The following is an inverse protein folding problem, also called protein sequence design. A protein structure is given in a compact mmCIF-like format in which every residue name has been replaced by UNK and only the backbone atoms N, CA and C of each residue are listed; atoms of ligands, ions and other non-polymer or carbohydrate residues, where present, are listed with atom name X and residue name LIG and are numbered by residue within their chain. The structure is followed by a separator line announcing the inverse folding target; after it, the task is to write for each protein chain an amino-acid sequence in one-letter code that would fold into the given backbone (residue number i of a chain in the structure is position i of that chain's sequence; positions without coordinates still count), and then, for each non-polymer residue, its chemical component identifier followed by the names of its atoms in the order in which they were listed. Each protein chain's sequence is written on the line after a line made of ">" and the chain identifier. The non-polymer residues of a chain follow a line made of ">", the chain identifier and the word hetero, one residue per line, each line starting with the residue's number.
data_IF_386485396274
#
_entry.id   IF_386485396274
#
_cell.length_a   1.000
_cell.length_b   1.000
_cell.length_c   1.000
_cell.angle_alpha   90.00
_cell.angle_beta   90.00
_cell.angle_gamma   90.00
#
_symmetry.space_group_name_H-M   'P 1'
#
loop_
_entity.id
_entity.type
_entity.pdbx_description
1 polymer ?
#
# COMPACT_ATOMS: atom_id res chain seq x y z
N UNK A 1 -12.09 20.48 -18.56
CA UNK A 1 -12.83 21.98 -18.26
C UNK A 1 -14.25 21.55 -18.52
N UNK A 2 -14.86 22.16 -18.34
CA UNK A 2 -16.36 22.78 -18.62
C UNK A 2 -16.82 23.87 -18.77
N UNK A 3 -17.07 24.08 -19.99
CA UNK A 3 -17.41 25.48 -21.00
C UNK A 3 -19.11 25.42 -20.83
N UNK A 4 -19.39 26.67 -20.64
CA UNK A 4 -20.86 27.42 -21.34
C UNK A 4 -20.96 28.58 -21.53
N UNK A 5 -21.60 29.35 -22.01
CA UNK A 5 -21.51 30.40 -22.88
C UNK A 5 -20.98 31.55 -22.08
N UNK A 6 -21.12 31.87 -20.76
CA UNK A 6 -20.41 32.88 -19.86
C UNK A 6 -19.70 32.62 -19.00
N UNK A 7 -19.51 31.86 -18.46
CA UNK A 7 -18.67 30.76 -17.13
C UNK A 7 -18.46 29.32 -17.61
N UNK A 8 -16.98 28.94 -17.11
CA UNK A 8 -16.53 28.05 -17.33
C UNK A 8 -15.68 27.45 -16.11
N UNK A 9 -15.58 25.78 -15.75
CA UNK A 9 -14.93 25.76 -14.67
C UNK A 9 -13.44 24.41 -15.01
N UNK A 10 -12.88 24.64 -14.19
CA UNK A 10 -11.59 23.62 -14.39
C UNK A 10 -11.62 22.60 -13.14
N UNK A 11 -11.11 21.75 -13.08
CA UNK A 11 -11.09 20.98 -11.97
C UNK A 11 -9.46 20.87 -11.84
N UNK A 12 -8.90 21.87 -10.75
CA UNK A 12 -7.32 21.87 -10.67
C UNK A 12 -6.53 21.31 -9.34
N UNK A 13 -5.46 19.67 -9.62
CA UNK A 13 -4.97 19.47 -8.63
C UNK A 13 -3.39 20.00 -8.33
N UNK A 14 -3.36 20.46 -7.18
CA UNK A 14 -1.67 21.23 -7.16
C UNK A 14 -1.00 19.50 -6.50
N UNK A 15 -1.75 18.42 -6.06
CA UNK A 15 -1.09 17.45 -5.32
C UNK A 15 -1.05 17.11 -3.99
N UNK A 16 -1.51 18.56 -3.28
CA UNK A 16 -0.97 18.63 -1.69
C UNK A 16 -1.95 18.20 -0.90
N UNK A 17 -3.22 18.11 -1.57
CA UNK A 17 -4.37 17.34 -0.96
C UNK A 17 -5.13 16.24 -1.94
N UNK A 18 -5.85 15.67 -1.68
CA UNK A 18 -6.92 15.13 -2.44
C UNK A 18 -7.81 15.35 -3.15
N UNK A 19 -8.66 16.71 -2.27
CA UNK A 19 -9.59 16.79 -2.74
C UNK A 19 -8.54 18.09 -4.25
N UNK A 20 -9.38 18.30 -5.15
CA UNK A 20 -8.87 19.36 -5.96
C UNK A 20 -9.95 20.52 -5.94
N UNK A 21 -9.28 21.43 -6.34
CA UNK A 21 -9.95 22.92 -6.13
C UNK A 21 -10.42 23.24 -7.71
N UNK A 22 -11.77 23.72 -7.41
CA UNK A 22 -12.60 24.38 -8.46
C UNK A 22 -11.85 25.63 -8.72
N UNK A 23 -11.83 25.82 -10.16
CA UNK A 23 -11.48 27.33 -10.63
C UNK A 23 -12.99 27.91 -11.78
N UNK A 24 -12.98 28.79 -11.18
CA UNK A 24 -14.26 29.72 -12.22
C UNK A 24 -14.09 30.63 -12.86
N UNK A 25 -14.22 30.37 -14.25
CA UNK A 25 -13.56 31.34 -15.17
C UNK A 25 -14.38 31.92 -16.03
N UNK A 26 -15.14 33.43 -16.13
CA UNK A 26 -15.45 34.34 -16.77
C UNK A 26 -15.44 34.41 -18.02
N UNK A 27 -15.70 35.87 -18.85
CA UNK A 27 -15.26 36.71 -20.06
C UNK A 27 -13.81 37.00 -20.30
N UNK A 28 -13.59 37.10 -18.86
CA UNK A 28 -12.21 37.98 -18.43
C UNK A 28 -11.36 37.22 -18.99
N UNK A 29 -11.38 36.02 -18.80
CA UNK A 29 -9.88 35.07 -19.34
C UNK A 29 -9.98 34.94 -20.85
N UNK A 30 -8.70 35.12 -22.20
CA UNK A 30 -8.62 35.02 -22.94
C UNK A 30 -9.25 33.76 -23.81
N UNK A 31 -10.07 33.84 -24.53
CA UNK A 31 -10.49 32.26 -25.06
C UNK A 31 -9.48 31.52 -25.96
N UNK A 32 -8.21 32.33 -26.29
CA UNK A 32 -7.06 31.71 -27.37
C UNK A 32 -6.30 30.54 -26.08
N UNK A 33 -6.17 31.19 -24.19
CA UNK A 33 -6.14 30.32 -23.52
C UNK A 33 -6.86 29.19 -23.14
N UNK A 34 -8.52 29.50 -22.84
CA UNK A 34 -8.86 28.87 -22.49
C UNK A 34 -9.27 27.26 -23.98
N UNK A 35 -8.92 27.46 -24.20
CA UNK A 35 -9.19 26.65 -26.04
C UNK A 35 -7.81 25.94 -25.86
N UNK A 36 -6.96 25.95 -25.28
CA UNK A 36 -5.81 25.17 -25.10
C UNK A 36 -5.44 24.47 -23.59
N UNK A 37 -6.36 24.63 -22.70
CA UNK A 37 -6.48 24.17 -21.78
C UNK A 37 -7.00 22.99 -21.91
N UNK A 38 -6.18 21.58 -21.30
CA UNK A 38 -7.21 20.12 -21.75
C UNK A 38 -6.83 19.38 -20.34
N UNK A 39 -7.14 17.92 -20.33
CA UNK A 39 -6.79 17.29 -19.00
C UNK A 39 -5.37 17.10 -19.22
N UNK A 40 -4.59 17.47 -17.89
CA UNK A 40 -2.97 17.03 -18.06
C UNK A 40 -2.53 18.27 -18.19
N UNK A 41 -3.13 19.33 -18.55
CA UNK A 41 -2.37 20.78 -18.72
C UNK A 41 -1.49 21.27 -17.49
N UNK A 42 -0.49 21.72 -16.78
CA UNK A 42 0.15 22.42 -16.60
C UNK A 42 -0.59 23.89 -16.34
N UNK A 43 -1.30 24.59 -15.46
CA UNK A 43 -1.37 25.96 -15.23
C UNK A 43 -1.00 25.99 -13.55
N UNK A 44 -1.04 27.80 -13.84
CA UNK A 44 -0.90 28.90 -12.89
C UNK A 44 -2.47 29.58 -12.33
N UNK A 45 -2.90 29.73 -11.87
CA UNK A 45 -3.82 30.70 -11.68
C UNK A 45 -3.98 31.68 -10.38
N UNK A 46 -4.15 33.14 -10.65
CA UNK A 46 -4.86 33.93 -10.03
C UNK A 46 -5.71 34.56 -9.85
N UNK A 47 -6.32 34.22 -8.50
CA UNK A 47 -7.95 34.60 -8.16
C UNK A 47 -8.36 35.02 -7.17
N UNK A 48 -9.48 35.03 -6.63
CA UNK A 48 -10.11 35.64 -5.37
C UNK A 48 -10.48 33.95 -4.86
N UNK A 49 -10.07 33.79 -3.55
CA UNK A 49 -10.65 32.47 -2.80
C UNK A 49 -12.28 32.85 -2.62
N UNK A 50 -13.15 32.19 -3.00
CA UNK A 50 -14.74 32.55 -2.70
C UNK A 50 -15.10 31.13 -2.04
N UNK A 51 -15.48 31.25 -0.68
CA UNK A 51 -16.54 30.36 0.36
C UNK A 51 -18.26 30.04 -0.37
N UNK A 52 -18.02 28.60 -0.69
CA UNK A 52 -19.52 28.39 -1.43
C UNK A 52 -20.21 27.37 -0.40
N UNK A 53 -20.63 27.57 0.94
CA UNK A 53 -21.08 26.87 1.95
C UNK A 53 -22.09 26.08 1.67
N UNK A 54 -23.11 26.48 0.45
CA UNK A 54 -24.50 25.89 -0.03
C UNK A 54 -23.96 24.90 -1.35
N UNK A 55 -22.60 24.81 -1.34
CA UNK A 55 -22.58 24.41 -2.91
C UNK A 55 -21.68 22.75 -2.67
N UNK A 56 -21.16 22.14 -3.68
CA UNK A 56 -21.33 20.46 -3.53
C UNK A 56 -19.38 20.79 -2.79
N UNK A 57 -18.55 22.22 -3.05
CA UNK A 57 -17.39 22.04 -2.79
C UNK A 57 -17.76 23.57 -1.69
N UNK A 58 -16.32 23.15 -0.66
CA UNK A 58 -16.73 24.46 0.19
C UNK A 58 -16.22 26.10 -0.33
N UNK A 59 -15.25 25.64 -1.06
CA UNK A 59 -15.10 27.09 -1.80
C UNK A 59 -13.93 26.52 -3.46
N UNK A 60 -14.22 28.15 -3.91
CA UNK A 60 -13.87 27.96 -5.28
C UNK A 60 -12.96 29.19 -5.67
N UNK A 61 -11.95 28.99 -6.26
CA UNK A 61 -11.12 30.17 -6.95
C UNK A 61 -11.41 30.64 -8.36
N UNK A 62 -12.01 31.98 -7.91
CA UNK A 62 -12.63 32.83 -9.56
C UNK A 62 -11.59 33.77 -10.03
N UNK A 63 -10.86 33.14 -11.01
CA UNK A 63 -9.76 33.10 -11.73
C UNK A 63 -9.70 34.75 -12.43
N UNK A 64 -8.89 35.58 -11.82
CA UNK A 64 -8.57 37.10 -12.14
C UNK A 64 -7.46 36.57 -13.80
N UNK A 65 -6.62 35.58 -13.89
CA UNK A 65 -5.49 35.02 -14.75
C UNK A 65 -5.37 34.24 -14.79
N UNK A 66 -5.04 33.60 -15.73
CA UNK A 66 -4.75 31.65 -15.96
C UNK A 66 -3.48 32.10 -17.16
N UNK A 67 -2.63 31.54 -16.61
CA UNK A 67 -1.12 31.15 -17.38
C UNK A 67 -1.14 29.81 -17.82
N UNK A 68 -0.64 29.13 -18.69
CA UNK A 68 -0.28 28.10 -18.97
C UNK A 68 1.27 27.55 -18.88
N UNK A 69 1.52 26.60 -17.72
CA UNK A 69 2.47 26.52 -17.76
C UNK A 69 3.42 25.64 -18.58
N UNK A 70 2.55 24.74 -19.05
CA UNK A 70 2.94 23.42 -19.69
C UNK A 70 1.49 22.80 -20.28
N UNK A 71 1.89 22.42 -21.70
CA UNK A 71 0.48 22.31 -22.59
C UNK A 71 0.45 20.73 -22.66
N UNK A 72 -0.75 20.05 -22.71
CA UNK A 72 -0.62 18.84 -22.97
C UNK A 72 -1.49 18.35 -24.14
N UNK A 73 -0.59 17.32 -24.59
CA UNK A 73 -0.87 16.69 -26.29
C UNK A 73 -2.62 16.39 -26.21
N UNK A 74 -3.20 16.05 -27.44
CA UNK A 74 -4.28 15.45 -27.32
C UNK A 74 -4.79 14.01 -27.02
N UNK A 75 -3.66 13.59 -27.50
CA UNK A 75 -3.72 12.10 -27.16
C UNK A 75 -3.31 11.44 -25.63
N UNK A 76 -2.98 12.03 -24.95
CA UNK A 76 -3.13 12.10 -23.61
C UNK A 76 -3.71 10.96 -23.36
N UNK A 77 -3.01 10.07 -22.16
CA UNK A 77 -4.12 8.48 -22.16
C UNK A 77 -5.13 8.86 -20.95
N UNK A 78 -4.67 9.81 -20.07
CA UNK A 78 -5.23 9.71 -19.03
C UNK A 78 -6.79 10.85 -19.25
N UNK A 79 -7.51 10.32 -19.96
CA UNK A 79 -8.73 10.88 -20.43
C UNK A 79 -9.89 10.44 -19.25
N UNK A 80 -10.79 11.98 -18.52
CA UNK A 80 -11.73 12.08 -17.80
C UNK A 80 -12.80 10.39 -18.09
N UNK A 81 -12.46 9.52 -18.07
CA UNK A 81 -13.26 8.19 -17.73
C UNK A 81 -12.85 7.03 -16.44
N UNK A 82 -13.45 6.53 -16.12
CA UNK A 82 -12.84 5.52 -15.95
C UNK A 82 -12.10 4.81 -15.57
N UNK A 83 -10.78 4.35 -15.72
CA UNK A 83 -9.87 3.26 -16.14
C UNK A 83 -10.05 2.12 -15.34
N UNK A 84 -9.64 0.69 -16.11
CA UNK A 84 -9.37 -0.16 -15.37
C UNK A 84 -8.11 -0.32 -14.86
N UNK A 85 -7.84 -1.32 -13.52
CA UNK A 85 -6.23 -1.42 -12.74
C UNK A 85 -5.63 -2.31 -14.23
N UNK A 86 -5.70 -2.58 -15.26
CA UNK A 86 -5.39 -4.12 -16.11
C UNK A 86 -4.78 -2.71 -17.06
N UNK A 87 -5.72 -1.86 -17.32
CA UNK A 87 -5.24 -0.66 -18.06
C UNK A 87 -4.27 0.49 -17.06
N UNK A 88 -4.63 0.80 -16.19
CA UNK A 88 -3.36 1.52 -15.27
C UNK A 88 -2.05 1.19 -15.07
N UNK A 89 -1.72 -0.60 -14.91
CA UNK A 89 -0.83 -0.83 -14.62
C UNK A 89 0.24 -1.22 -16.44
N UNK A 90 -0.57 -0.70 -17.33
CA UNK A 90 0.27 -0.21 -18.61
C UNK A 90 0.97 1.59 -19.01
N UNK A 91 0.99 1.96 -17.44
CA UNK A 91 0.45 3.07 -17.79
C UNK A 91 1.01 3.32 -16.61
N UNK A 92 2.63 3.00 -15.77
CA UNK A 92 3.03 2.86 -14.33
C UNK A 92 3.44 4.57 -14.18
N UNK A 93 3.92 5.03 -14.97
CA UNK A 93 4.65 6.89 -14.90
C UNK A 93 3.13 8.08 -14.87
N UNK A 94 2.18 7.60 -15.36
CA UNK A 94 0.89 8.16 -15.03
C UNK A 94 -0.48 7.89 -14.39
N UNK A 95 -0.22 6.45 -13.90
CA UNK A 95 -1.41 6.13 -12.77
C UNK A 95 -1.69 6.77 -11.75
N UNK A 96 -0.06 7.70 -10.97
CA UNK A 96 -0.62 8.01 -10.02
C UNK A 96 -1.37 9.45 -9.52
N UNK A 97 -1.49 9.53 -10.74
CA UNK A 97 -2.87 11.51 -10.95
C UNK A 97 -4.04 10.26 -11.16
N UNK A 98 -4.48 9.36 -11.16
CA UNK A 98 -5.89 8.53 -11.19
C UNK A 98 -6.53 8.99 -9.79
N UNK A 99 -7.47 9.34 -9.00
CA UNK A 99 -7.95 9.14 -7.78
C UNK A 99 -7.86 8.04 -7.05
N UNK A 100 -7.88 6.86 -7.48
CA UNK A 100 -7.39 5.46 -7.19
C UNK A 100 -6.27 5.77 -6.51
N UNK A 101 -5.01 5.97 -7.29
CA UNK A 101 -4.01 5.54 -7.08
C UNK A 101 -3.50 6.89 -5.83
N UNK A 102 -3.87 8.10 -6.17
CA UNK A 102 -3.58 9.53 -5.31
C UNK A 102 -4.06 8.72 -4.20
N UNK A 103 -5.40 8.08 -3.60
CA UNK A 103 -5.92 7.98 -2.14
C UNK A 103 -5.21 6.89 -1.70
N UNK A 104 -4.82 5.51 -2.43
CA UNK A 104 -3.54 4.47 -2.44
C UNK A 104 -2.57 5.07 -1.43
N UNK A 105 -1.81 5.73 -2.56
CA UNK A 105 -0.58 6.00 -1.93
C UNK A 105 -0.90 7.46 -0.82
N UNK A 106 -1.73 8.04 -0.76
CA UNK A 106 -1.36 8.88 0.29
C UNK A 106 -2.29 7.88 1.64
N UNK A 107 -3.19 7.20 1.63
CA UNK A 107 -2.89 5.94 2.86
C UNK A 107 -1.68 5.14 3.11
N UNK A 108 -1.14 4.75 2.15
CA UNK A 108 -0.25 3.58 2.41
C UNK A 108 1.43 4.57 3.17
N UNK A 109 1.19 6.03 2.76
CA UNK A 109 2.01 7.21 3.16
C UNK A 109 1.92 7.06 4.83
N UNK A 110 0.71 7.12 5.30
CA UNK A 110 -0.22 7.44 6.49
C UNK A 110 0.08 6.48 7.15
N UNK A 111 -0.01 5.02 6.84
CA UNK A 111 0.12 3.45 7.40
C UNK A 111 2.01 3.75 7.92
N UNK A 112 2.69 4.06 6.86
CA UNK A 112 4.21 3.70 7.51
C UNK A 112 4.33 4.98 7.96
N UNK A 113 4.19 6.10 8.55
CA UNK A 113 4.24 6.55 9.43
C UNK A 113 3.87 6.40 10.79
N UNK A 114 2.30 5.99 10.36
CA UNK A 114 1.69 5.60 11.68
C UNK A 114 2.43 3.74 12.40
N UNK A 115 2.93 3.07 11.82
CA UNK A 115 3.92 1.78 11.94
C UNK A 115 5.40 2.44 12.76
N UNK A 116 6.22 3.14 11.91
CA UNK A 116 7.27 3.89 12.71
C UNK A 116 7.02 4.73 14.03
N UNK A 117 5.69 5.03 14.24
CA UNK A 117 5.13 5.89 15.29
C UNK A 117 4.78 5.25 16.44
N UNK A 118 4.06 3.94 16.55
CA UNK A 118 3.34 3.06 17.13
C UNK A 118 4.54 2.26 17.53
N UNK A 119 5.51 2.11 16.95
CA UNK A 119 6.89 1.52 17.92
C UNK A 119 7.80 2.03 18.29
N UNK A 120 8.15 3.21 17.54
CA UNK A 120 8.99 4.70 18.44
C UNK A 120 8.36 4.79 20.00
N UNK A 121 7.28 5.31 20.11
CA UNK A 121 6.33 5.62 20.94
C UNK A 121 6.27 4.54 22.35
N UNK A 122 6.28 3.16 21.86
CA UNK A 122 6.59 1.81 22.30
C UNK A 122 8.27 1.47 22.99
N UNK A 123 8.84 2.38 22.31
CA UNK A 123 10.27 2.17 22.76
C UNK A 123 11.31 1.47 21.99
N UNK A 124 10.10 0.90 21.24
CA UNK A 124 11.06 -0.16 20.26
C UNK A 124 12.21 0.52 18.95
N UNK A 125 13.60 -0.06 19.23
CA UNK A 125 14.44 0.46 17.88
C UNK A 125 14.19 -0.26 16.65
N UNK A 126 14.17 0.67 15.50
CA UNK A 126 13.96 0.67 14.07
C UNK A 126 15.37 0.15 13.26
N UNK A 127 15.54 -1.39 12.88
CA UNK A 127 16.27 -1.41 12.55
C UNK A 127 16.38 -1.74 10.78
N UNK A 128 17.43 -1.05 10.06
CA UNK A 128 17.31 -1.35 8.73
C UNK A 128 18.85 -2.73 8.66
N UNK A 129 17.76 -4.11 8.09
CA UNK A 129 18.66 -5.36 7.97
C UNK A 129 19.08 -5.01 6.18
N UNK A 130 20.24 -5.87 6.22
CA UNK A 130 20.76 -6.22 5.00
C UNK A 130 19.78 -6.63 3.98
N UNK A 131 19.46 -6.21 2.74
CA UNK A 131 18.42 -6.18 1.45
C UNK A 131 19.18 -7.49 1.02
N UNK A 132 20.41 -7.10 0.45
CA UNK A 132 21.41 -8.39 -0.32
C UNK A 132 22.02 -9.11 0.88
N UNK A 133 21.73 -11.10 0.95
CA UNK A 133 21.84 -11.69 1.64
C UNK A 133 22.45 -13.01 0.87
N UNK A 134 23.49 -13.48 2.26
CA UNK A 134 23.87 -15.09 1.63
C UNK A 134 22.80 -16.20 2.56
N UNK A 135 22.13 -15.90 3.00
CA UNK A 135 21.35 -16.66 4.34
C UNK A 135 19.92 -16.79 3.74
N UNK A 136 19.69 -17.84 3.60
CA UNK A 136 17.82 -18.09 3.55
C UNK A 136 17.37 -17.95 5.04
N UNK A 137 16.41 -16.70 5.49
CA UNK A 137 16.03 -16.46 6.64
C UNK A 137 15.04 -17.85 6.69
N UNK A 138 13.95 -18.36 6.21
CA UNK A 138 12.80 -18.90 6.72
C UNK A 138 13.21 -20.59 6.35
N UNK A 139 14.13 -21.04 5.53
CA UNK A 139 14.03 -22.03 4.60
C UNK A 139 13.08 -22.01 3.58
N UNK A 140 12.61 -20.36 2.91
CA UNK A 140 11.97 -20.52 1.92
C UNK A 140 11.87 -20.79 0.39
N UNK A 141 13.18 -21.03 0.17
CA UNK A 141 14.30 -21.93 -0.84
C UNK A 141 13.86 -21.12 -2.51
N UNK A 142 12.88 -20.00 -2.33
CA UNK A 142 12.76 -19.54 -3.52
C UNK A 142 13.05 -17.86 -3.74
N UNK A 143 14.63 -17.67 -3.52
CA UNK A 143 15.07 -16.48 -3.39
C UNK A 143 15.31 -16.23 -4.89
N UNK A 144 15.26 -14.71 -4.86
CA UNK A 144 15.66 -13.90 -6.20
C UNK A 144 17.43 -14.25 -6.13
N UNK A 145 17.53 -14.36 -7.06
CA UNK A 145 19.54 -14.08 -6.77
C UNK A 145 20.09 -12.94 -7.25
N UNK A 146 21.13 -12.35 -7.15
CA UNK A 146 21.63 -11.16 -7.01
C UNK A 146 23.06 -11.22 -7.85
N UNK A 147 23.54 -11.08 -8.72
CA UNK A 147 24.88 -11.60 -9.24
C UNK A 147 25.16 -10.19 -9.85
N UNK A 148 26.58 -10.36 -10.68
CA UNK A 148 26.97 -9.23 -11.14
C UNK A 148 27.79 -10.53 -12.26
N UNK A 149 27.67 -11.49 -12.36
CA UNK A 149 28.19 -12.32 -13.10
C UNK A 149 27.41 -11.98 -14.85
N UNK A 150 28.53 -12.17 -15.98
CA UNK A 150 27.70 -11.87 -17.03
C UNK A 150 27.40 -13.61 -17.30
N UNK A 151 25.58 -13.35 -17.78
CA UNK A 151 25.14 -14.20 -17.74
C UNK A 151 25.61 -15.42 -19.13
N UNK A 152 25.76 -14.30 -20.13
CA UNK A 152 26.23 -15.19 -21.57
C UNK A 152 27.33 -16.01 -21.00
N UNK A 153 28.05 -15.71 -20.43
CA UNK A 153 29.51 -16.34 -20.29
C UNK A 153 30.04 -16.24 -18.84
N UNK A 154 29.30 -17.50 -18.61
CA UNK A 154 29.02 -17.57 -16.85
C UNK A 154 30.16 -18.56 -16.25
N UNK A 155 31.65 -17.99 -15.55
CA UNK A 155 32.42 -18.57 -15.09
C UNK A 155 32.16 -20.03 -14.47
N UNK A 156 32.87 -20.97 -14.54
CA UNK A 156 32.75 -22.74 -14.03
C UNK A 156 33.41 -22.50 -13.14
N UNK A 157 33.51 -23.54 -12.09
CA UNK A 157 34.62 -24.56 -11.52
C UNK A 157 34.80 -25.56 -11.67
N UNK A 158 36.14 -26.52 -11.51
CA UNK A 158 36.18 -27.48 -12.51
C UNK A 158 34.95 -28.90 -12.20
N UNK A 159 34.42 -28.75 -10.87
CA UNK A 159 33.11 -29.89 -11.63
C UNK A 159 31.43 -28.66 -12.02
N UNK A 160 32.03 -27.76 -13.10
CA UNK A 160 30.90 -27.31 -14.04
C UNK A 160 29.80 -26.83 -13.10
N UNK A 161 29.92 -26.30 -11.47
CA UNK A 161 29.24 -25.31 -11.06
C UNK A 161 29.43 -23.77 -11.20
N UNK A 162 28.66 -22.80 -11.14
CA UNK A 162 28.61 -21.22 -11.22
C UNK A 162 30.36 -21.40 -9.94
N UNK A 163 31.08 -20.56 -10.71
CA UNK A 163 32.09 -19.90 -9.65
C UNK A 163 31.73 -18.38 -9.15
N UNK A 164 30.89 -18.20 -7.67
CA UNK A 164 30.89 -17.19 -7.58
C UNK A 164 31.71 -16.93 -6.77
N UNK A 165 33.09 -17.24 -6.74
CA UNK A 165 34.24 -16.09 -6.35
C UNK A 165 34.69 -15.36 -7.08
N UNK A 166 34.01 -15.27 -8.36
CA UNK A 166 34.10 -14.14 -9.25
C UNK A 166 33.36 -13.32 -9.27
N UNK A 167 32.00 -13.49 -8.77
CA UNK A 167 31.27 -12.62 -8.63
C UNK A 167 31.10 -11.33 -7.38
N UNK A 168 30.89 -10.53 -7.55
CA UNK A 168 30.97 -9.20 -6.64
C UNK A 168 31.22 -9.35 -5.21
N UNK A 169 30.16 -10.07 -4.44
CA UNK A 169 30.93 -10.80 -3.30
C UNK A 169 31.30 -12.04 -2.67
N UNK A 170 32.16 -12.13 -3.55
CA UNK A 170 32.54 -13.62 -3.84
C UNK A 170 32.01 -14.82 -3.07
N UNK A 171 31.06 -15.04 -3.12
CA UNK A 171 29.93 -16.06 -2.65
C UNK A 171 28.50 -15.50 -3.54
N UNK A 172 27.99 -17.15 -4.17
CA UNK A 172 26.50 -16.10 -4.11
C UNK A 172 25.40 -15.83 -2.97
N UNK A 173 24.94 -14.70 -3.52
CA UNK A 173 24.06 -13.95 -3.11
C UNK A 173 22.50 -13.53 -3.21
N UNK A 174 21.60 -13.38 -2.73
CA UNK A 174 20.28 -13.27 -2.97
C UNK A 174 19.89 -12.10 -2.46
N UNK A 175 18.37 -11.55 -2.50
CA UNK A 175 17.52 -10.97 -2.24
C UNK A 175 16.70 -11.62 -0.70
N UNK A 176 17.21 -10.76 0.42
CA UNK A 176 16.33 -11.15 1.73
C UNK A 176 14.34 -11.86 1.19
N UNK A 177 14.13 -12.68 2.35
CA UNK A 177 12.74 -13.53 2.32
C UNK A 177 12.52 -12.82 3.96
N UNK A 178 12.99 -11.82 4.49
CA UNK A 178 12.73 -11.29 5.72
C UNK A 178 13.95 -11.12 6.39
N UNK A 179 13.71 -9.73 7.26
CA UNK A 179 14.54 -9.28 8.01
C UNK A 179 14.84 -9.60 9.35
N UNK A 180 13.84 -10.89 9.47
CA UNK A 180 14.29 -11.10 11.21
C UNK A 180 15.19 -12.25 11.39
N UNK A 181 16.08 -12.84 10.45
CA UNK A 181 17.59 -13.19 11.00
C UNK A 181 18.58 -12.48 11.69
N UNK A 182 18.36 -11.64 10.84
CA UNK A 182 19.26 -9.96 11.44
C UNK A 182 18.84 -9.53 12.36
N UNK A 183 17.66 -9.45 12.59
CA UNK A 183 16.48 -8.47 13.56
C UNK A 183 16.86 -9.24 15.27
N UNK A 184 17.30 -10.79 14.90
CA UNK A 184 17.21 -11.04 16.51
C UNK A 184 18.66 -11.04 16.94
N UNK A 185 19.56 -10.87 16.14
CA UNK A 185 20.82 -10.09 17.03
C UNK A 185 21.02 -9.03 17.15
N UNK A 186 20.24 -8.00 16.96
CA UNK A 186 19.83 -6.95 17.06
C UNK A 186 18.75 -7.03 18.61
N UNK A 187 18.05 -7.79 18.06
CA UNK A 187 16.81 -8.11 19.24
C UNK A 187 17.78 -8.29 21.14
N UNK A 188 18.82 -9.35 20.71
CA UNK A 188 19.89 -9.66 21.83
C UNK A 188 20.35 -8.52 22.27
N UNK A 189 20.91 -7.23 21.64
CA UNK A 189 21.07 -6.06 21.80
C UNK A 189 20.61 -5.39 22.35
N UNK A 190 19.21 -5.27 22.18
CA UNK A 190 18.35 -3.77 22.33
C UNK A 190 17.07 -3.97 23.04
N UNK A 191 16.74 -5.58 22.80
CA UNK A 191 15.50 -6.25 23.89
C UNK A 191 14.37 -5.91 22.30
N UNK A 192 14.18 -5.09 22.40
CA UNK A 192 12.76 -5.10 21.64
C UNK A 192 13.20 -4.15 20.28
N UNK A 193 12.78 -4.71 19.43
CA UNK A 193 13.19 -4.04 18.11
C UNK A 193 11.78 -4.18 16.71
N UNK A 194 12.57 -3.20 15.89
CA UNK A 194 11.28 -3.57 14.47
C UNK A 194 12.16 -3.96 13.15
N UNK A 195 11.76 -4.66 12.39
CA UNK A 195 11.70 -3.99 10.92
C UNK A 195 10.72 -3.97 10.46
N UNK A 196 10.81 -2.70 9.18
CA UNK A 196 10.05 -2.27 8.58
C UNK A 196 10.68 -2.17 6.80
N UNK A 197 10.76 -3.00 6.05
CA UNK A 197 11.22 -2.83 4.89
C UNK A 197 10.74 -3.90 3.39
N UNK A 198 11.45 -3.37 2.57
CA UNK A 198 10.91 -4.85 1.46
C UNK A 198 11.58 -6.20 1.49
N UNK A 199 10.17 -6.69 1.08
CA UNK A 199 11.29 -8.26 1.13
C UNK A 199 10.87 -8.77 -0.26
N UNK A 200 11.44 -10.02 -0.49
CA UNK A 200 11.56 -10.96 -1.82
C UNK A 200 11.23 -12.20 -1.89
N UNK A 201 10.68 -12.73 -2.38
CA UNK A 201 10.14 -13.75 -2.59
C UNK A 201 9.51 -14.57 -4.01
N UNK A 202 10.39 -15.45 -4.63
CA UNK A 202 10.30 -15.70 -6.17
C UNK A 202 9.41 -17.26 -6.58
N UNK A 203 8.58 -17.05 -5.49
CA UNK A 203 7.68 -18.20 -5.30
C UNK A 203 6.24 -17.75 -6.47
N UNK A 204 6.32 -18.95 -7.78
CA UNK A 204 5.30 -18.57 -8.11
C UNK A 204 3.92 -18.79 -8.14
N UNK A 205 3.27 -17.93 -7.05
CA UNK A 205 1.74 -18.28 -6.84
C UNK A 205 1.03 -16.70 -7.68
N UNK A 206 -0.09 -17.61 -8.05
CA UNK A 206 -0.69 -16.85 -8.93
C UNK A 206 -2.42 -16.25 -8.00
N UNK A 207 -2.39 -16.15 -6.64
CA UNK A 207 -3.09 -15.74 -6.04
C UNK A 207 -3.31 -14.11 -5.65
N UNK A 208 -4.71 -13.44 -4.97
CA UNK A 208 -4.55 -12.43 -5.00
C UNK A 208 -3.63 -11.52 -3.35
N UNK A 209 -3.10 -12.42 -2.98
CA UNK A 209 -2.33 -12.07 -1.61
C UNK A 209 -0.74 -12.56 -1.77
N UNK A 210 -0.36 -12.54 -2.83
CA UNK A 210 0.94 -13.43 -3.16
C UNK A 210 1.71 -11.85 -4.31
N UNK A 211 2.60 -11.38 -4.02
CA UNK A 211 3.80 -10.70 -4.26
C UNK A 211 4.79 -10.78 -4.35
N UNK A 212 6.18 -10.74 -5.26
CA UNK A 212 7.52 -11.25 -5.25
C UNK A 212 7.89 -9.87 -4.44
N UNK A 213 7.54 -8.85 -4.17
CA UNK A 213 8.15 -7.98 -3.43
C UNK A 213 6.91 -6.95 -2.91
N UNK A 214 7.24 -7.26 -1.44
CA UNK A 214 6.49 -6.78 -0.13
C UNK A 214 7.01 -6.28 0.89
N UNK A 215 6.81 -5.60 1.49
CA UNK A 215 7.10 -4.99 3.07
C UNK A 215 6.32 -5.37 3.82
N UNK A 216 7.57 -6.51 4.95
CA UNK A 216 7.14 -6.81 5.94
C UNK A 216 7.34 -6.22 7.60
N UNK A 217 6.45 -6.43 8.46
CA UNK A 217 6.56 -5.54 10.10
C UNK A 217 6.95 -6.54 10.82
N UNK A 218 8.18 -6.60 11.04
CA UNK A 218 8.59 -7.88 11.88
C UNK A 218 8.83 -7.19 12.96
N UNK A 219 8.14 -7.37 14.28
CA UNK A 219 9.00 -6.60 15.59
C UNK A 219 9.29 -8.04 16.39
N UNK A 220 10.65 -8.22 16.80
CA UNK A 220 11.04 -8.96 17.69
C UNK A 220 10.61 -8.34 19.35
N UNK A 221 10.62 -8.97 19.94
CA UNK A 221 10.57 -8.39 21.24
C UNK A 221 11.19 -9.71 22.80
N UNK A 222 12.06 -9.13 22.84
CA UNK A 222 12.84 -10.45 24.16
C UNK A 222 11.88 -10.22 25.14
N UNK A 223 12.25 -11.37 25.85
CA UNK A 223 11.41 -12.02 27.10
C UNK A 223 9.40 -11.84 27.10
N UNK A 224 8.99 -11.81 25.87
CA UNK A 224 8.11 -11.26 25.34
C UNK A 224 7.24 -12.94 25.16
N UNK A 225 5.97 -13.10 26.13
CA UNK A 225 5.11 -14.73 25.33
C UNK A 225 4.57 -14.29 24.37
N UNK A 226 3.38 -15.35 24.09
CA UNK A 226 2.63 -15.24 22.70
C UNK A 226 1.54 -14.00 23.45
N UNK A 227 1.14 -14.10 24.73
CA UNK A 227 0.56 -13.04 25.03
C UNK A 227 0.07 -11.96 24.37
N UNK A 228 1.51 -11.57 25.55
CA UNK A 228 2.12 -10.00 24.77
C UNK A 228 2.68 -10.11 23.33
N UNK A 229 2.65 -10.46 22.94
CA UNK A 229 2.94 -10.70 21.76
C UNK A 229 1.44 -10.37 20.72
N UNK A 230 0.31 -10.74 21.03
CA UNK A 230 -1.01 -10.91 20.39
C UNK A 230 -1.45 -9.85 21.12
N UNK A 231 -1.21 -8.86 22.34
CA UNK A 231 -1.85 -7.97 22.40
C UNK A 231 -0.72 -6.76 21.99
N UNK A 232 0.16 -6.78 21.37
CA UNK A 232 1.00 -6.00 20.66
C UNK A 232 0.63 -5.84 19.49
N UNK A 233 0.29 -7.14 18.45
CA UNK A 233 -0.32 -6.81 17.03
C UNK A 233 -1.59 -6.09 17.29
N UNK A 234 -2.77 -6.82 18.02
CA UNK A 234 -3.63 -5.97 18.48
C UNK A 234 -3.86 -4.49 18.83
N UNK A 235 -3.26 -4.49 19.31
CA UNK A 235 -2.78 -2.74 19.38
C UNK A 235 -2.27 -1.70 18.22
N UNK A 236 -1.30 -2.65 17.93
CA UNK A 236 -0.98 -1.86 16.02
C UNK A 236 -1.83 -2.28 15.17
N UNK A 237 -2.54 -2.91 14.80
CA UNK A 237 -3.54 -3.01 14.06
C UNK A 237 -4.40 -1.75 14.33
N UNK A 238 -4.91 -2.03 15.63
CA UNK A 238 -6.00 -1.04 15.61
C UNK A 238 -5.68 0.68 16.03
N UNK A 239 -4.70 0.75 16.01
CA UNK A 239 -3.67 2.19 16.09
C UNK A 239 -3.56 2.84 14.64
N UNK A 240 -3.03 1.79 13.45
CA UNK A 240 -2.94 2.09 12.13
C UNK A 240 -4.22 2.62 11.26
N UNK A 241 -5.12 1.71 11.88
CA UNK A 241 -6.83 1.65 11.47
C UNK A 241 -7.22 3.23 11.49
N UNK A 242 -7.12 3.24 13.18
CA UNK A 242 -7.45 4.40 13.78
C UNK A 242 -6.83 6.00 13.22
N UNK A 243 -5.38 5.74 12.82
CA UNK A 243 -4.33 6.77 12.46
C UNK A 243 -4.98 6.84 11.30
N UNK A 244 -5.33 6.21 9.86
CA UNK A 244 -5.62 6.60 8.44
C UNK A 244 -6.69 7.09 8.94
N UNK A 245 -8.11 6.72 9.42
CA UNK A 245 -9.54 7.12 10.16
C UNK A 245 -9.53 8.84 9.96
N UNK A 246 -8.35 8.98 11.18
CA UNK A 246 -8.34 10.24 11.05
C UNK A 246 -7.58 11.32 10.17
N UNK A 247 -6.65 10.62 9.41
CA UNK A 247 -5.65 11.64 8.51
C UNK A 247 -6.43 11.62 6.92
N UNK A 248 -7.10 10.48 7.09
CA UNK A 248 -7.76 10.24 5.60
C UNK A 248 -8.88 9.74 5.18
N UNK A 249 -9.59 11.08 5.85
CA UNK A 249 -10.90 10.64 5.77
C UNK A 249 -11.94 10.64 4.01
N UNK A 250 -10.88 11.47 3.34
CA UNK A 250 -11.62 11.88 1.83
C UNK A 250 -10.97 10.67 1.30
N UNK A 251 -9.86 10.14 1.24
CA UNK A 251 -9.34 8.64 0.60
C UNK A 251 -10.33 7.47 1.09
N UNK A 252 -10.32 7.41 2.34
CA UNK A 252 -11.85 6.15 2.73
C UNK A 252 -12.98 6.26 1.97
N UNK A 253 -13.67 7.53 2.25
CA UNK A 253 -14.53 8.07 1.67
C UNK A 253 -14.84 7.67 0.32
N UNK A 254 -13.30 7.55 -0.67
CA UNK A 254 -13.59 7.50 -1.99
C UNK A 254 -13.76 5.88 -1.82
N UNK A 255 -12.66 5.20 -1.23
CA UNK A 255 -12.87 4.01 -1.35
C UNK A 255 -14.24 3.00 -0.97
N UNK A 256 -14.53 3.80 -0.31
CA UNK A 256 -15.82 3.29 0.83
C UNK A 256 -16.83 3.25 -0.34
N UNK A 257 -17.30 4.30 -1.50
CA UNK A 257 -18.03 4.62 -2.14
C UNK A 257 -18.40 3.91 -3.62
N UNK A 258 -16.68 3.68 -4.09
CA UNK A 258 -16.19 3.47 -5.60
C UNK A 258 -14.90 2.20 -5.42
N UNK A 259 -14.70 1.78 -4.46
CA UNK A 259 -14.37 0.17 -4.79
C UNK A 259 -14.38 -0.34 -3.60
N UNK A 260 -14.86 -0.68 -2.04
CA UNK A 260 -15.24 -1.28 -1.69
C UNK A 260 -16.55 -0.95 -0.64
N UNK A 261 -17.40 -0.86 -0.68
CA UNK A 261 -19.09 -0.36 -0.25
C UNK A 261 -18.91 -1.49 1.33
N UNK A 262 -19.26 -0.17 2.50
CA UNK A 262 -19.20 -0.76 3.93
C UNK A 262 -17.29 -1.38 4.53
N UNK A 263 -16.23 -0.73 3.49
CA UNK A 263 -15.36 -0.59 4.67
C UNK A 263 -14.85 0.28 5.51
N UNK A 264 -16.37 1.77 5.72
CA UNK A 264 -15.75 2.27 6.96
C UNK A 264 -16.33 1.27 7.89
N UNK A 265 -17.32 1.04 7.79
CA UNK A 265 -18.15 -0.29 8.73
C UNK A 265 -17.09 -1.34 9.24
N UNK A 266 -16.44 -2.28 8.36
CA UNK A 266 -15.60 -2.88 8.86
C UNK A 266 -14.05 -2.23 9.75
N UNK A 267 -13.37 -1.17 9.25
CA UNK A 267 -12.61 -0.61 9.64
C UNK A 267 -13.13 0.06 11.19
N UNK A 268 -13.72 0.53 10.79
CA UNK A 268 -14.53 0.41 12.81
C UNK A 268 -15.09 -0.70 13.28
N UNK A 269 -15.30 -1.62 13.15
CA UNK A 269 -15.58 -3.28 14.00
C UNK A 269 -14.13 -3.64 14.32
N UNK A 270 -13.33 -3.35 13.19
CA UNK A 270 -11.61 -3.95 13.67
C UNK A 270 -11.15 -2.90 14.85
N UNK A 271 -11.05 -1.55 15.12
CA UNK A 271 -11.01 -1.08 15.85
C UNK A 271 -11.45 -0.48 17.06
N UNK A 272 -12.69 -1.20 17.12
CA UNK A 272 -13.58 -0.43 18.18
C UNK A 272 -13.66 -2.15 18.99
N UNK A 273 -13.75 -3.07 18.37
CA UNK A 273 -14.17 -4.53 19.32
C UNK A 273 -12.26 -5.03 19.49
N UNK A 274 -12.42 -6.05 21.01
CA UNK A 274 -11.69 -6.82 20.94
C UNK A 274 -11.58 -8.02 20.51
N UNK A 275 -10.17 -8.08 19.68
CA UNK A 275 -9.92 -9.51 18.81
C UNK A 275 -10.20 -11.01 19.77
N UNK A 276 -10.88 -11.76 18.94
CA UNK A 276 -11.30 -12.50 19.23
C UNK A 276 -9.91 -13.79 19.45
N UNK A 277 -9.44 -14.81 20.18
CA UNK A 277 -8.44 -15.64 20.52
C UNK A 277 -8.70 -16.77 20.88
N UNK A 278 -8.44 -17.79 19.43
CA UNK A 278 -9.35 -19.26 19.81
C UNK A 278 -7.52 -20.14 19.13
N UNK A 279 -7.44 -21.16 20.04
CA UNK A 279 -6.28 -21.91 19.31
C UNK A 279 -6.41 -22.98 18.16
N UNK A 280 -5.51 -22.85 17.35
CA UNK A 280 -5.72 -24.31 16.17
C UNK A 280 -6.81 -24.71 16.59
N UNK A 281 -6.72 -25.72 17.25
CA UNK A 281 -7.92 -26.78 18.07
C UNK A 281 -8.75 -26.35 18.38
N UNK A 282 -9.16 -25.46 18.97
CA UNK A 282 -10.76 -24.86 19.12
C UNK A 282 -11.12 -24.27 17.64
N UNK A 283 -10.44 -24.01 16.42
CA UNK A 283 -10.88 -23.39 15.26
C UNK A 283 -11.18 -24.10 14.41
N UNK A 284 -10.34 -26.04 14.47
CA UNK A 284 -10.63 -26.68 14.22
C UNK A 284 -12.02 -27.50 14.36
N UNK A 285 -12.40 -27.39 15.58
CA UNK A 285 -13.56 -27.78 16.08
C UNK A 285 -14.82 -27.40 16.11
N UNK A 286 -14.17 -25.79 15.90
CA UNK A 286 -15.86 -25.27 15.47
C UNK A 286 -16.01 -25.28 14.18
N UNK A 287 -15.11 -25.35 13.17
CA UNK A 287 -15.47 -25.87 11.79
C UNK A 287 -16.01 -27.00 11.43
N UNK A 288 -15.49 -28.21 11.99
CA UNK A 288 -16.10 -29.18 11.81
C UNK A 288 -17.69 -29.57 12.20
N UNK A 289 -17.71 -28.91 13.01
CA UNK A 289 -19.30 -28.98 14.03
C UNK A 289 -19.74 -27.72 12.82
N UNK A 290 -19.59 -27.02 12.36
CA UNK A 290 -20.36 -25.49 11.86
C UNK A 290 -21.42 -26.75 11.26
N UNK A 291 -21.44 -27.17 10.47
CA UNK A 291 -22.58 -27.90 9.65
C UNK A 291 -22.11 -27.74 8.09
N UNK A 292 -21.01 -26.27 7.98
CA UNK A 292 -21.12 -25.96 6.85
C UNK A 292 -20.04 -26.48 5.80
N UNK A 293 -20.54 -26.54 4.17
CA UNK A 293 -19.75 -27.32 3.24
C UNK A 293 -18.27 -26.62 2.57
N UNK A 294 -17.53 -26.98 3.23
CA UNK A 294 -15.79 -26.34 3.01
C UNK A 294 -15.65 -27.03 1.63
N UNK A 295 -14.80 -26.88 0.93
CA UNK A 295 -14.04 -26.82 -0.55
C UNK A 295 -13.08 -28.27 -0.55
N UNK A 296 -12.53 -27.31 0.87
CA UNK A 296 -10.65 -28.08 1.48
C UNK A 296 -11.35 -28.74 2.98
N UNK A 297 -10.67 -29.97 2.72
CA UNK A 297 -11.21 -31.01 4.10
C UNK A 297 -10.95 -30.07 5.69
N UNK A 298 -11.39 -29.65 6.21
CA UNK A 298 -10.95 -29.21 7.64
C UNK A 298 -10.64 -30.57 8.82
N UNK A 299 -9.77 -30.64 8.84
CA UNK A 299 -8.82 -31.87 9.53
C UNK A 299 -7.94 -31.36 10.43
N UNK A 300 -7.18 -32.27 11.75
CA UNK A 300 -6.27 -31.41 12.23
C UNK A 300 -4.89 -32.23 11.83
N UNK A 301 -3.93 -30.82 11.92
CA UNK A 301 -2.57 -31.31 11.25
C UNK A 301 -2.98 -30.71 10.08
N UNK A 302 -3.56 -30.17 9.26
CA UNK A 302 -3.86 -29.51 7.93
C UNK A 302 -4.03 -27.81 7.95
N UNK A 303 -3.40 -26.94 7.06
CA UNK A 303 -3.46 -25.74 7.11
C UNK A 303 -4.94 -25.24 6.78
N UNK A 304 -5.83 -24.66 7.52
CA UNK A 304 -6.54 -23.82 7.40
C UNK A 304 -6.58 -22.93 5.99
N UNK A 305 -7.30 -22.98 5.13
CA UNK A 305 -7.67 -22.16 3.94
C UNK A 305 -8.70 -20.91 4.36
N UNK A 306 -8.09 -19.93 2.99
CA UNK A 306 -9.04 -18.88 3.24
C UNK A 306 -10.88 -18.74 3.70
N UNK A 307 -11.46 -19.55 3.18
CA UNK A 307 -12.81 -20.22 3.33
C UNK A 307 -12.94 -20.87 5.00
N UNK A 308 -12.42 -20.82 5.66
CA UNK A 308 -11.84 -22.01 6.72
C UNK A 308 -12.00 -20.42 7.20
N UNK A 309 -11.24 -19.20 7.14
CA UNK A 309 -10.49 -18.47 8.17
C UNK A 309 -11.79 -17.23 8.74
N UNK A 310 -12.34 -17.34 6.88
CA UNK A 310 -13.42 -16.22 6.40
C UNK A 310 -14.89 -16.93 7.53
N UNK A 311 -15.29 -17.98 7.52
CA UNK A 311 -15.80 -18.68 8.24
C UNK A 311 -16.37 -18.60 9.51
N UNK A 312 -14.82 -18.34 10.47
CA UNK A 312 -14.55 -18.11 11.64
C UNK A 312 -14.54 -16.38 12.13
N UNK A 313 -14.12 -15.54 11.30
CA UNK A 313 -14.17 -14.22 11.50
C UNK A 313 -15.65 -13.37 10.83
N UNK A 314 -16.57 -13.80 9.49
CA UNK A 314 -17.53 -13.63 9.82
C UNK A 314 -18.55 -14.17 9.94
N UNK A 315 -18.78 -15.33 10.37
CA UNK A 315 -19.91 -15.93 11.10
C UNK A 315 -19.85 -16.51 12.74
N UNK A 316 -18.75 -16.45 13.23
CA UNK A 316 -18.55 -16.99 14.86
C UNK A 316 -18.29 -16.05 15.39
N UNK A 317 -17.13 -15.13 14.91
CA UNK A 317 -16.85 -13.80 15.54
C UNK A 317 -16.82 -12.23 15.14
#
# INVERSE_FOLDING_TARGET
>A
VRDSKNIGFIELSDGSCFRNVQVVYENNIPDDIIRQINTGCAISVVGDLVLTPDAKQPFEVKAREIKIEGLCASDYPMQKKRHSLEYLRTMQHLRPRTNTFQATFRVRNVVAQAIHRFFDERGFLYVHTPLITASDCEGAGEMFRVTTLDLENVPKTPDGKVDYSKDFFGTSANLTVSGQLYGEAFALAFRDIYTFGPTFRAEQSYTARHAAEFWMIEPEMAFCDLKGYLDTAEDMVKYIIRTVMERCPDELSFFNSFVDKGLIDRLNNVANNDFARITYTEAVEILKNSGAQFEYPVEWGVDLQTEHERYLTEQVY
#
